data_IF_688642400751
#
_entry.id   IF_688642400751
#
_cell.length_a   1.000
_cell.length_b   1.000
_cell.length_c   1.000
_cell.angle_alpha   90.00
_cell.angle_beta   90.00
_cell.angle_gamma   90.00
#
_symmetry.space_group_name_H-M   'P 1'
#
loop_
_entity.id
_entity.type
_entity.pdbx_description
1 polymer ?
#
# COMPACT_ATOMS: atom_id res chain seq x y z
N UNK A 1 -37.63 -2.32 6.37
CA UNK A 1 -37.61 -3.87 7.29
C UNK A 1 -35.95 -3.54 7.54
N UNK A 2 -35.77 -2.61 8.49
CA UNK A 2 -34.23 -2.66 8.46
C UNK A 2 -33.72 -3.92 9.11
N UNK A 3 -32.97 -4.45 9.28
CA UNK A 3 -32.02 -5.78 9.43
C UNK A 3 -30.63 -5.38 10.55
N UNK A 4 -31.44 -5.81 12.00
CA UNK A 4 -30.25 -5.65 13.20
C UNK A 4 -29.29 -6.56 12.97
N UNK A 5 -27.71 -6.21 13.58
CA UNK A 5 -26.71 -7.00 13.94
C UNK A 5 -26.57 -7.99 14.87
N UNK A 6 -26.23 -8.90 15.13
CA UNK A 6 -26.75 -9.70 16.30
C UNK A 6 -25.57 -9.44 17.56
N UNK A 7 -24.53 -8.80 17.08
CA UNK A 7 -23.48 -8.33 17.51
C UNK A 7 -23.25 -7.11 18.04
N UNK A 8 -24.13 -5.84 17.47
CA UNK A 8 -24.22 -4.74 18.40
C UNK A 8 -25.48 -4.54 18.39
N UNK A 9 -26.40 -5.07 18.14
CA UNK A 9 -27.87 -4.27 17.70
C UNK A 9 -27.82 -3.18 16.50
N UNK A 10 -26.73 -2.95 16.05
CA UNK A 10 -27.40 -1.50 15.20
C UNK A 10 -27.62 -2.16 13.85
N UNK A 11 -28.24 -0.92 12.72
CA UNK A 11 -28.67 -1.29 11.44
C UNK A 11 -27.48 -1.89 10.69
N UNK A 12 -27.85 -2.87 10.25
CA UNK A 12 -26.45 -3.59 9.25
C UNK A 12 -27.07 -3.67 7.78
N UNK A 13 -26.59 -4.12 6.78
CA UNK A 13 -26.93 -4.19 5.28
C UNK A 13 -27.34 -6.06 5.28
N UNK A 14 -28.56 -5.94 4.33
CA UNK A 14 -28.79 -7.36 3.81
C UNK A 14 -27.91 -8.42 3.77
N UNK A 15 -26.49 -8.07 3.67
CA UNK A 15 -25.97 -9.42 3.08
C UNK A 15 -24.94 -9.51 4.68
N UNK A 16 -25.21 -9.76 5.63
CA UNK A 16 -24.91 -9.82 6.73
C UNK A 16 -23.63 -8.94 7.88
N UNK A 17 -23.12 -7.94 6.59
CA UNK A 17 -22.70 -7.14 6.84
C UNK A 17 -22.50 -5.68 7.84
N UNK A 18 -21.97 -5.88 8.68
CA UNK A 18 -22.40 -4.52 9.90
C UNK A 18 -20.97 -3.69 10.37
N UNK A 19 -21.09 -2.95 8.99
CA UNK A 19 -20.48 -1.51 9.30
C UNK A 19 -19.53 -1.23 10.79
N UNK A 20 -20.21 -0.87 11.61
CA UNK A 20 -19.66 -0.61 12.67
C UNK A 20 -18.75 -1.52 13.76
N UNK A 21 -19.23 -2.68 13.20
CA UNK A 21 -18.66 -4.53 13.43
C UNK A 21 -17.54 -4.24 13.02
N UNK A 22 -17.44 -4.22 11.77
CA UNK A 22 -16.51 -4.22 10.71
C UNK A 22 -14.85 -3.19 11.18
N UNK A 23 -15.54 -1.44 11.04
CA UNK A 23 -14.78 -0.57 11.45
C UNK A 23 -14.23 -1.23 13.40
N UNK A 24 -14.53 -1.40 13.93
CA UNK A 24 -14.51 -1.57 15.45
C UNK A 24 -13.34 -2.62 15.40
N UNK A 25 -13.39 -3.86 14.74
CA UNK A 25 -12.45 -5.02 14.40
C UNK A 25 -11.13 -4.17 13.66
N UNK A 26 -10.88 -3.43 12.78
CA UNK A 26 -10.41 -2.95 11.49
C UNK A 26 -9.17 -2.09 12.92
N UNK A 27 -9.61 -1.24 13.56
CA UNK A 27 -9.14 -0.11 14.79
C UNK A 27 -8.76 -0.93 15.22
N UNK A 28 -9.16 -1.93 16.23
CA UNK A 28 -8.52 -2.87 17.25
C UNK A 28 -7.42 -3.87 16.51
N UNK A 29 -6.88 -4.04 15.36
CA UNK A 29 -6.10 -4.44 14.81
C UNK A 29 -5.30 -3.62 14.04
N UNK A 30 -5.17 -2.04 14.18
CA UNK A 30 -4.07 -1.28 13.79
C UNK A 30 -2.46 -1.34 14.17
N UNK A 31 -2.80 -1.82 15.95
CA UNK A 31 -1.50 -2.00 16.46
C UNK A 31 -0.48 -3.60 16.21
N UNK A 32 -1.31 -4.40 15.93
CA UNK A 32 -1.06 -5.48 15.40
C UNK A 32 -0.58 -6.35 14.12
N UNK A 33 -0.45 -5.04 12.88
CA UNK A 33 0.32 -5.34 12.26
C UNK A 33 0.31 -4.07 11.47
N UNK A 34 1.59 -4.08 10.76
CA UNK A 34 2.54 -2.61 9.49
C UNK A 34 3.05 -3.20 8.76
N UNK A 35 2.69 -2.23 7.38
CA UNK A 35 2.97 -3.68 5.90
C UNK A 35 5.01 -2.57 6.27
N UNK A 36 5.31 -2.38 7.01
CA UNK A 36 6.76 -1.71 7.28
C UNK A 36 7.05 -0.16 5.89
N UNK A 37 5.57 0.15 5.51
CA UNK A 37 5.65 2.09 4.65
C UNK A 37 4.50 2.18 5.14
N UNK A 38 4.78 3.56 5.98
CA UNK A 38 4.05 4.54 6.55
C UNK A 38 2.25 5.18 5.32
N UNK A 39 2.61 5.22 3.68
CA UNK A 39 2.62 5.16 2.71
C UNK A 39 1.15 4.14 3.20
N UNK A 40 1.24 3.10 2.19
CA UNK A 40 0.79 1.53 2.18
C UNK A 40 -0.25 1.35 3.86
N UNK A 41 0.08 2.01 5.12
CA UNK A 41 -0.50 1.38 6.17
C UNK A 41 -1.81 2.71 6.22
N UNK A 42 -1.59 3.87 5.90
CA UNK A 42 -2.47 4.97 6.12
C UNK A 42 -3.44 4.87 4.86
N UNK A 43 -3.15 4.29 3.60
CA UNK A 43 -4.03 3.70 2.55
C UNK A 43 -5.01 2.82 2.93
N UNK A 44 -4.63 1.56 3.53
CA UNK A 44 -5.16 0.46 4.33
C UNK A 44 -6.22 0.91 5.13
N UNK A 45 -5.62 1.89 6.28
CA UNK A 45 -6.86 2.17 7.44
C UNK A 45 -7.97 2.98 6.76
N UNK A 46 -7.59 3.76 6.29
CA UNK A 46 -8.37 4.77 4.64
C UNK A 46 -9.46 3.57 4.50
N UNK A 47 -9.28 2.87 4.03
CA UNK A 47 -10.29 1.92 3.01
C UNK A 47 -10.92 1.65 3.94
N UNK A 48 -10.33 0.95 5.00
CA UNK A 48 -10.91 0.01 6.20
C UNK A 48 -12.09 0.74 7.48
N UNK A 49 -11.75 2.08 7.16
CA UNK A 49 -12.76 3.05 8.33
C UNK A 49 -13.89 3.51 7.22
N UNK A 50 -13.82 3.87 6.08
CA UNK A 50 -14.40 4.32 5.08
C UNK A 50 -15.17 3.34 4.37
N UNK A 51 -15.41 1.72 4.73
CA UNK A 51 -15.33 0.89 3.96
C UNK A 51 -17.22 0.39 4.16
N UNK A 52 -17.88 0.92 3.95
CA UNK A 52 -19.58 0.41 3.46
C UNK A 52 -20.02 -0.94 3.75
N UNK A 53 -19.05 -2.10 2.79
CA UNK A 53 -19.54 -3.27 2.35
C UNK A 53 -17.96 -3.92 2.39
N UNK A 54 -18.43 -5.62 2.13
CA UNK A 54 -17.46 -6.33 2.88
C UNK A 54 -16.23 -6.59 1.51
N UNK A 55 -16.46 -5.89 0.41
CA UNK A 55 -15.60 -5.70 -1.05
C UNK A 55 -14.97 -4.29 -0.98
N UNK A 56 -15.48 -3.08 0.18
CA UNK A 56 -14.95 -1.93 -0.03
C UNK A 56 -13.45 -1.56 0.73
N UNK A 57 -12.83 -2.52 1.30
CA UNK A 57 -11.42 -2.23 2.16
C UNK A 57 -10.27 -3.55 1.60
N UNK A 58 -9.14 -3.08 2.08
CA UNK A 58 -7.78 -3.88 1.91
C UNK A 58 -7.89 -4.40 2.82
N UNK A 59 -7.60 -5.72 3.27
CA UNK A 59 -7.13 -6.55 4.22
C UNK A 59 -5.60 -6.79 4.25
N UNK A 60 -4.59 -6.26 5.26
CA UNK A 60 -3.52 -7.21 5.10
C UNK A 60 -3.22 -8.17 6.07
N UNK A 61 -2.78 -8.93 4.85
CA UNK A 61 -1.99 -10.20 5.62
C UNK A 61 -0.56 -10.31 5.17
N UNK A 62 -0.21 -10.30 6.46
CA UNK A 62 1.29 -10.87 6.63
C UNK A 62 1.59 -12.09 6.42
N UNK A 63 3.07 -12.44 5.59
CA UNK A 63 3.46 -13.19 4.95
C UNK A 63 3.37 -14.69 5.17
N UNK A 64 3.60 -14.71 6.45
CA UNK A 64 4.01 -15.50 7.40
C UNK A 64 2.67 -16.56 7.83
N UNK A 65 1.59 -15.85 7.31
CA UNK A 65 0.13 -16.08 7.73
C UNK A 65 -0.41 -17.14 6.11
N UNK A 66 0.42 -16.43 4.96
CA UNK A 66 0.02 -16.92 3.83
C UNK A 66 0.75 -18.13 3.49
N UNK A 67 1.67 -18.64 4.15
CA UNK A 67 2.27 -20.07 3.94
C UNK A 67 1.48 -21.58 4.94
N UNK A 68 0.74 -20.83 5.81
CA UNK A 68 -0.47 -21.92 6.72
C UNK A 68 -1.32 -22.42 5.59
N UNK A 69 -1.95 -21.66 4.37
CA UNK A 69 -2.94 -22.37 3.77
C UNK A 69 -1.84 -22.94 3.07
N UNK A 70 -1.63 -24.26 2.80
CA UNK A 70 -1.18 -25.04 2.07
C UNK A 70 -1.89 -25.19 0.89
N UNK A 71 -1.01 -25.11 -0.16
CA UNK A 71 -1.99 -24.92 -1.39
C UNK A 71 -2.49 -26.21 -1.70
N UNK A 72 -3.98 -25.69 -1.34
CA UNK A 72 -4.78 -26.24 -2.38
C UNK A 72 -4.61 -26.58 -3.60
N UNK A 73 -3.83 -27.79 -3.90
CA UNK A 73 -3.86 -27.85 -5.54
C UNK A 73 -4.86 -27.43 -6.33
N UNK A 74 -5.66 -25.97 -6.32
CA UNK A 74 -6.41 -25.89 -7.34
C UNK A 74 -6.18 -26.79 -8.52
N UNK A 75 -7.16 -27.50 -8.72
CA UNK A 75 -7.33 -28.65 -9.91
C UNK A 75 -7.35 -27.60 -11.14
N UNK A 76 -6.91 -27.38 -11.89
CA UNK A 76 -6.49 -26.57 -12.74
C UNK A 76 -7.28 -25.16 -12.83
N UNK A 77 -7.14 -23.96 -12.66
CA UNK A 77 -7.57 -22.50 -12.56
C UNK A 77 -6.77 -21.99 -13.49
N UNK A 78 -6.00 -22.50 -14.68
CA UNK A 78 -5.05 -21.46 -15.74
C UNK A 78 -6.31 -20.62 -16.17
N UNK A 79 -6.55 -19.38 -16.07
CA UNK A 79 -7.55 -18.56 -16.68
C UNK A 79 -8.57 -18.14 -16.14
N UNK A 80 -8.87 -18.15 -14.90
CA UNK A 80 -9.94 -16.87 -14.09
C UNK A 80 -9.82 -15.35 -14.55
N UNK A 81 -11.06 -15.03 -13.92
CA UNK A 81 -10.43 -13.09 -14.23
C UNK A 81 -9.73 -12.83 -12.96
N UNK A 82 -10.01 -13.36 -11.69
CA UNK A 82 -9.39 -13.30 -10.45
C UNK A 82 -7.92 -13.64 -10.68
N UNK A 83 -7.17 -14.45 -11.09
CA UNK A 83 -5.87 -14.73 -11.42
C UNK A 83 -5.16 -13.96 -12.60
N UNK A 84 -5.97 -13.21 -13.61
CA UNK A 84 -5.49 -12.29 -14.41
C UNK A 84 -5.70 -11.00 -13.66
N UNK A 85 -6.15 -10.48 -13.10
CA UNK A 85 -6.05 -9.26 -11.71
C UNK A 85 -4.68 -9.54 -10.83
N UNK A 86 -4.88 -11.05 -10.26
CA UNK A 86 -3.51 -11.05 -9.62
C UNK A 86 -2.31 -10.85 -10.30
N UNK A 87 -1.85 -11.40 -11.92
CA UNK A 87 -0.92 -11.04 -12.11
C UNK A 87 -0.51 -9.83 -13.48
N UNK A 88 -2.02 -8.78 -13.53
CA UNK A 88 -1.65 -7.37 -13.67
C UNK A 88 -1.10 -6.79 -12.60
N UNK A 89 -1.88 -6.55 -11.05
CA UNK A 89 -1.16 -6.33 -10.31
C UNK A 89 0.22 -6.46 -9.99
N UNK A 90 0.80 -7.64 -9.43
CA UNK A 90 2.12 -8.11 -9.48
C UNK A 90 3.01 -7.36 -10.50
N UNK A 91 2.59 -7.54 -12.08
CA UNK A 91 3.47 -6.92 -13.11
C UNK A 91 3.58 -4.82 -13.06
N UNK A 92 2.16 -4.62 -12.13
CA UNK A 92 2.48 -3.40 -11.73
C UNK A 92 3.67 -2.97 -10.42
N UNK A 93 3.27 -3.93 -9.58
CA UNK A 93 3.99 -3.88 -8.81
C UNK A 93 5.70 -4.02 -8.87
N UNK A 94 5.95 -4.93 -9.48
CA UNK A 94 8.13 -5.36 -10.52
C UNK A 94 8.17 -4.02 -11.13
N UNK A 95 7.30 -3.58 -12.06
CA UNK A 95 7.60 -1.86 -13.04
C UNK A 95 7.59 -1.14 -12.00
N UNK A 96 7.38 -0.71 -10.68
CA UNK A 96 7.79 0.48 -9.69
C UNK A 96 8.78 0.01 -9.26
N UNK A 97 8.67 -1.54 -8.58
CA UNK A 97 10.14 -1.50 -7.60
C UNK A 97 11.10 -1.36 -8.69
N UNK A 98 11.19 -1.48 -10.11
CA UNK A 98 12.39 -1.15 -10.76
C UNK A 98 12.66 -0.17 -11.06
N UNK A 99 11.51 1.01 -11.55
CA UNK A 99 12.12 2.09 -11.31
C UNK A 99 12.55 2.90 -9.91
N UNK A 100 12.29 2.61 -8.86
CA UNK A 100 12.16 2.66 -7.66
C UNK A 100 14.17 2.29 -7.36
N UNK A 101 14.24 1.44 -7.91
CA UNK A 101 15.95 0.57 -7.38
C UNK A 101 16.94 0.94 -8.75
N UNK A 102 16.14 1.82 -9.80
CA UNK A 102 17.34 1.90 -10.88
C UNK A 102 18.06 3.30 -10.35
N UNK A 103 19.71 2.51 -10.74
CA UNK A 103 20.56 3.40 -10.26
C UNK A 103 20.38 5.01 -10.80
N UNK A 104 20.16 5.53 -9.65
CA UNK A 104 20.68 7.18 -10.21
C UNK A 104 21.56 7.46 -11.37
N UNK A 105 21.13 8.03 -12.53
CA UNK A 105 22.39 8.47 -13.43
C UNK A 105 23.47 8.70 -12.48
N UNK A 106 24.59 8.41 -13.29
CA UNK A 106 25.85 8.94 -12.80
C UNK A 106 25.45 10.51 -12.71
N UNK A 107 25.75 11.81 -12.07
CA UNK A 107 25.81 12.92 -12.39
C UNK A 107 26.44 13.66 -13.96
N UNK A 108 25.97 13.84 -14.58
CA UNK A 108 26.77 14.08 -15.92
C UNK A 108 27.78 14.84 -15.69
N UNK A 109 28.69 14.52 -15.97
CA UNK A 109 30.34 15.06 -16.03
C UNK A 109 30.20 16.26 -16.76
N UNK A 110 29.88 17.49 -16.29
CA UNK A 110 30.15 18.45 -16.76
C UNK A 110 31.44 18.39 -17.30
N UNK A 111 31.46 18.75 -18.75
CA UNK A 111 32.49 18.93 -19.83
C UNK A 111 32.45 20.22 -19.16
N UNK A 112 33.87 20.52 -18.77
CA UNK A 112 34.64 22.07 -18.24
C UNK A 112 34.97 22.57 -19.30
N UNK A 113 34.30 23.42 -19.88
CA UNK A 113 34.61 24.41 -21.24
C UNK A 113 35.03 25.98 -20.20
N UNK A 114 36.66 26.01 -20.56
CA UNK A 114 37.62 27.02 -19.84
C UNK A 114 37.25 28.35 -20.94
N UNK A 115 36.36 28.76 -20.05
CA UNK A 115 35.73 30.23 -20.59
C UNK A 115 36.61 31.07 -19.63
N UNK A 116 37.84 31.32 -19.99
CA UNK A 116 38.75 32.87 -19.55
C UNK A 116 38.03 34.00 -19.50
N UNK A 117 37.70 34.02 -18.23
CA UNK A 117 36.62 35.51 -17.74
C UNK A 117 36.15 36.08 -16.80
N UNK A 118 37.80 36.84 -15.62
CA UNK A 118 37.32 37.92 -14.55
C UNK A 118 36.07 38.18 -14.49
N UNK A 119 36.20 38.02 -12.55
CA UNK A 119 35.29 38.93 -11.63
C UNK A 119 34.61 38.10 -10.58
N UNK A 120 34.57 38.03 -9.50
CA UNK A 120 34.42 38.59 -8.19
C UNK A 120 32.35 37.99 -7.87
N UNK A 121 32.38 37.21 -7.21
CA UNK A 121 32.38 37.54 -5.48
C UNK A 121 31.78 36.05 -4.98
N UNK A 122 32.01 36.11 -3.48
CA UNK A 122 32.37 34.32 -2.72
C UNK A 122 30.87 35.02 -1.79
N UNK A 123 30.17 34.02 -1.29
CA UNK A 123 29.10 34.29 -0.38
C UNK A 123 28.87 32.50 -0.10
N UNK A 124 29.79 31.75 0.90
CA UNK A 124 29.67 30.79 1.92
C UNK A 124 28.11 31.08 2.87
N UNK A 125 27.78 30.45 3.10
CA UNK A 125 26.84 30.11 4.54
C UNK A 125 25.94 29.13 4.23
N UNK A 126 25.85 27.76 4.92
CA UNK A 126 26.39 27.91 6.59
C UNK A 126 24.95 27.08 7.15
N UNK A 127 25.38 25.79 7.15
CA UNK A 127 24.49 24.56 7.72
C UNK A 127 23.82 25.28 8.83
N UNK A 128 22.52 24.89 9.80
CA UNK A 128 22.54 25.19 10.51
C UNK A 128 21.39 23.87 10.92
N UNK A 129 21.42 22.87 11.61
CA UNK A 129 20.30 21.74 12.14
C UNK A 129 20.48 22.43 13.58
N UNK A 130 18.64 22.39 13.66
CA UNK A 130 18.10 21.96 15.08
C UNK A 130 17.40 21.39 14.99
#
# INVERSE_FOLDING_TARGET
MTLLCPKCAKERDYRIWCQECAIKYFVSNYERWTSGDQIVDQVIKYTQENSKSPVDFVEWIPYEQLEKRETIEFRNCENTSLSQNIQYITQEIELVIKRNTAPKPPPSSKVVEHSSGKDSSYTTIGQIQT
#
